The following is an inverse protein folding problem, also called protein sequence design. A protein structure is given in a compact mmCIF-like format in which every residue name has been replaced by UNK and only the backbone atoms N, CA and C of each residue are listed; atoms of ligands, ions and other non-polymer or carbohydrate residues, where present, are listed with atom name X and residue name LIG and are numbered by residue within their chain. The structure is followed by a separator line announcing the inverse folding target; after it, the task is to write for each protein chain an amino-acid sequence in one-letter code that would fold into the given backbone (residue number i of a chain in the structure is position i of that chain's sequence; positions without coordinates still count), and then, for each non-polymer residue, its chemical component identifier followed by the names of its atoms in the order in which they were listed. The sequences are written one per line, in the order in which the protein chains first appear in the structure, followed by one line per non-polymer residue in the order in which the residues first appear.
data_IF_092579583731
#
_entry.id   IF_092579583731
#
_cell.length_a   1.000
_cell.length_b   1.000
_cell.length_c   1.000
_cell.angle_alpha   90.00
_cell.angle_beta   90.00
_cell.angle_gamma   90.00
#
_symmetry.space_group_name_H-M   'P 1'
#
loop_
_entity.id
_entity.type
_entity.pdbx_description
1 polymer ?
#
# COMPACT_ATOMS: atom_id res chain seq x y z
N UNK A 1 11.20 10.96 9.83
CA UNK A 1 11.50 10.08 9.33
C UNK A 1 11.21 8.74 9.02
N UNK A 2 11.05 7.74 8.83
CA UNK A 2 9.86 6.53 8.78
C UNK A 2 8.49 6.96 8.07
N UNK A 3 7.88 7.79 8.48
CA UNK A 3 6.73 8.01 7.33
C UNK A 3 7.34 8.91 6.33
N UNK A 4 8.67 9.28 5.77
CA UNK A 4 8.62 9.18 4.49
C UNK A 4 9.69 7.87 4.13
N UNK A 5 9.68 6.99 4.41
CA UNK A 5 10.27 5.70 3.77
C UNK A 5 11.66 5.34 4.52
N UNK A 6 12.34 6.44 5.30
CA UNK A 6 13.65 6.23 5.52
C UNK A 6 13.65 5.03 7.22
N UNK A 7 14.36 4.72 6.79
CA UNK A 7 14.83 3.05 7.81
C UNK A 7 16.62 3.33 8.32
N UNK A 8 16.49 4.10 9.56
CA UNK A 8 17.97 3.69 10.55
C UNK A 8 18.05 2.57 10.81
N UNK A 9 18.47 1.29 9.85
CA UNK A 9 18.71 0.19 9.99
C UNK A 9 20.34 0.04 10.36
N UNK A 10 20.96 -1.12 11.51
CA UNK A 10 22.36 -1.30 11.83
C UNK A 10 23.09 -1.13 11.08
N UNK A 11 23.15 -1.77 9.61
CA UNK A 11 23.92 -1.23 8.96
C UNK A 11 24.29 -0.84 7.79
N UNK A 12 23.22 -0.27 7.34
CA UNK A 12 22.98 0.47 5.92
C UNK A 12 21.51 1.31 6.40
N UNK A 13 21.74 2.37 6.29
CA UNK A 13 19.97 2.41 6.32
C UNK A 13 19.63 2.48 4.56
N UNK A 14 18.20 2.14 4.65
CA UNK A 14 17.22 1.73 3.84
C UNK A 14 16.06 2.91 3.66
N UNK A 15 16.49 3.68 2.16
CA UNK A 15 14.91 4.13 1.60
C UNK A 15 13.54 3.24 1.11
N UNK A 16 12.58 3.55 1.68
CA UNK A 16 11.21 3.07 0.59
C UNK A 16 11.16 3.80 -0.30
N UNK A 17 10.52 3.29 -1.35
CA UNK A 17 10.02 4.01 -2.62
C UNK A 17 8.69 3.68 -2.31
N UNK A 18 7.41 4.45 -2.03
CA UNK A 18 6.29 3.91 -2.37
C UNK A 18 5.64 4.11 -3.98
N UNK A 19 5.10 2.90 -4.40
CA UNK A 19 4.65 2.89 -5.46
C UNK A 19 3.16 1.97 -6.06
N UNK A 20 2.38 3.28 -6.03
CA UNK A 20 0.66 2.50 -5.87
C UNK A 20 0.50 1.73 -7.06
N UNK A 21 -0.09 0.70 -6.36
CA UNK A 21 -0.96 -0.39 -6.84
C UNK A 21 0.06 -1.17 -7.50
N UNK A 22 1.41 -0.65 -7.27
CA UNK A 22 2.80 -1.61 -8.15
C UNK A 22 2.84 -0.89 -9.67
N UNK A 23 2.35 -0.02 -9.71
CA UNK A 23 2.14 0.79 -11.30
C UNK A 23 3.31 1.74 -11.33
N UNK A 24 4.04 1.36 -12.66
CA UNK A 24 5.27 2.49 -12.71
C UNK A 24 5.19 2.84 -14.48
N UNK A 25 5.29 4.04 -14.94
CA UNK A 25 5.60 4.21 -15.99
C UNK A 25 6.81 4.43 -16.71
N UNK A 26 7.23 4.86 -18.07
CA UNK A 26 8.82 4.47 -18.51
C UNK A 26 9.76 5.84 -17.69
N UNK A 27 9.21 6.87 -17.49
CA UNK A 27 9.59 7.70 -17.01
C UNK A 27 10.53 7.68 -15.62
N UNK A 28 9.13 6.82 -14.79
CA UNK A 28 9.44 6.60 -13.23
C UNK A 28 10.82 5.63 -13.28
N UNK A 29 10.31 5.17 -13.67
CA UNK A 29 11.47 3.22 -14.21
C UNK A 29 12.67 4.10 -14.20
N UNK A 30 12.74 5.01 -15.20
CA UNK A 30 13.87 5.42 -15.80
C UNK A 30 14.68 6.22 -14.95
N UNK A 31 13.82 7.12 -14.27
CA UNK A 31 14.57 7.54 -13.08
C UNK A 31 14.93 6.59 -11.59
N UNK A 32 13.69 5.58 -11.53
CA UNK A 32 14.66 4.93 -10.29
C UNK A 32 15.55 4.04 -10.85
N UNK A 33 16.40 3.88 -11.82
CA UNK A 33 17.22 3.65 -12.62
C UNK A 33 18.44 4.16 -12.29
N UNK A 34 18.58 5.39 -12.42
CA UNK A 34 19.23 6.59 -12.06
C UNK A 34 19.90 6.71 -10.92
N UNK A 35 18.79 6.95 -9.98
CA UNK A 35 18.66 6.95 -8.46
C UNK A 35 19.11 5.30 -8.22
N UNK A 36 19.11 4.58 -8.21
CA UNK A 36 19.68 3.38 -7.55
C UNK A 36 21.36 3.52 -8.29
N UNK A 37 21.41 3.60 -9.71
CA UNK A 37 23.07 3.98 -10.23
C UNK A 37 23.71 4.74 -9.14
N UNK A 38 23.24 6.49 -9.07
CA UNK A 38 23.96 7.41 -8.14
C UNK A 38 24.04 7.41 -7.01
N UNK A 39 23.19 6.92 -5.51
CA UNK A 39 22.59 6.88 -4.63
C UNK A 39 22.78 6.05 -3.97
N UNK A 40 22.63 4.45 -4.27
CA UNK A 40 23.05 3.38 -3.68
C UNK A 40 23.91 2.25 -4.89
N UNK A 41 23.67 1.05 -5.02
CA UNK A 41 24.47 0.23 -5.35
C UNK A 41 24.44 -0.56 -6.59
N UNK A 42 23.83 0.89 -7.70
CA UNK A 42 23.24 0.57 -8.93
C UNK A 42 22.58 -0.81 -9.01
N UNK A 43 21.26 -1.59 -7.95
CA UNK A 43 20.41 -2.21 -8.11
C UNK A 43 18.81 -1.82 -6.98
N UNK A 44 17.91 -1.87 -7.38
CA UNK A 44 16.83 -1.93 -6.45
C UNK A 44 16.39 -2.87 -5.92
N UNK A 45 15.66 -3.15 -4.74
CA UNK A 45 14.90 -4.18 -4.25
C UNK A 45 13.16 -3.92 -4.55
N UNK A 46 12.59 -4.65 -5.08
CA UNK A 46 11.33 -4.27 -5.07
C UNK A 46 10.88 -5.64 -4.30
N UNK A 47 9.21 -5.14 -3.59
CA UNK A 47 8.71 -5.67 -2.27
C UNK A 47 7.76 -6.63 -2.88
N UNK A 48 7.39 -7.42 -1.69
CA UNK A 48 6.32 -7.78 -2.12
C UNK A 48 4.94 -7.15 -1.97
N UNK A 49 4.71 -5.60 -1.52
CA UNK A 49 3.94 -5.31 -1.46
C UNK A 49 4.39 -4.32 -2.60
N UNK A 50 4.57 -4.41 -3.70
CA UNK A 50 4.60 -3.49 -4.54
C UNK A 50 5.36 -2.35 -4.44
N UNK A 51 6.26 -2.36 -3.89
CA UNK A 51 7.32 -0.66 -3.40
C UNK A 51 8.83 -0.94 -3.76
N UNK A 52 9.85 -0.27 -4.01
CA UNK A 52 10.82 -0.26 -4.35
C UNK A 52 11.87 -0.10 -2.84
N UNK A 53 12.97 -0.32 -2.70
CA UNK A 53 13.67 -0.35 -1.83
C UNK A 53 14.94 -0.15 -2.14
N UNK A 54 15.81 1.11 -1.58
CA UNK A 54 17.74 1.12 -1.50
C UNK A 54 17.98 0.85 -0.24
N UNK A 55 18.60 -0.18 -0.27
CA UNK A 55 18.90 -0.84 0.98
C UNK A 55 20.56 -0.21 1.15
N UNK A 56 20.77 0.39 0.29
CA UNK A 56 22.89 1.03 0.63
C UNK A 56 22.80 2.84 1.08
N UNK A 57 21.27 3.12 0.80
CA UNK A 57 21.58 5.11 0.10
C UNK A 57 22.20 5.43 1.64
N UNK A 58 23.34 6.56 1.26
CA UNK A 58 23.44 7.31 2.45
C UNK A 58 23.05 8.25 3.66
N UNK A 59 22.43 8.61 4.55
CA UNK A 59 22.03 9.54 5.27
C UNK A 59 21.35 10.70 4.24
N UNK A 60 22.78 11.43 4.19
CA UNK A 60 23.20 12.78 3.26
C UNK A 60 22.86 12.81 2.15
N UNK A 61 22.75 11.65 1.60
CA UNK A 61 21.94 11.60 0.09
C UNK A 61 20.54 11.49 -0.19
N UNK A 62 20.09 11.02 1.38
CA UNK A 62 18.29 11.18 0.86
C UNK A 62 18.00 12.07 0.63
N UNK A 63 18.16 13.32 1.14
CA UNK A 63 17.30 14.23 0.55
C UNK A 63 17.31 14.44 -0.69
N UNK A 64 18.56 14.29 -1.80
CA UNK A 64 18.61 14.52 -3.11
C UNK A 64 18.04 13.41 -3.79
N UNK A 65 17.74 12.06 -3.40
CA UNK A 65 17.27 11.20 -4.14
C UNK A 65 15.59 11.56 -3.36
N UNK A 66 15.10 11.77 -2.75
CA UNK A 66 13.53 12.51 -2.98
C UNK A 66 13.60 13.29 -3.51
N UNK A 67 14.22 14.55 -3.92
CA UNK A 67 13.82 15.55 -4.21
C UNK A 67 13.69 14.79 -6.09
N UNK A 68 15.12 13.79 -6.72
CA UNK A 68 14.71 13.43 -7.61
C UNK A 68 13.33 12.19 -8.13
N UNK A 69 12.89 11.87 -6.96
CA UNK A 69 12.21 11.37 -6.89
C UNK A 69 10.67 11.85 -6.96
N UNK A 70 10.75 13.20 -6.56
CA UNK A 70 9.56 14.29 -6.64
C UNK A 70 9.00 14.78 -7.74
N UNK A 71 10.55 14.44 -8.62
CA UNK A 71 10.40 15.00 -10.06
C UNK A 71 9.25 14.30 -11.40
N UNK A 72 9.49 13.03 -10.73
CA UNK A 72 8.51 12.13 -11.37
C UNK A 72 7.12 11.65 -10.80
N UNK A 73 7.13 12.01 -9.41
CA UNK A 73 5.71 12.07 -8.97
C UNK A 73 5.91 10.48 -7.86
N UNK A 74 7.57 10.27 -7.48
CA UNK A 74 7.42 9.35 -6.45
C UNK A 74 7.85 9.86 -5.25
N UNK A 75 7.40 9.38 -4.31
CA UNK A 75 7.80 9.67 -2.79
C UNK A 75 8.16 8.68 -1.87
N UNK A 76 8.15 8.51 -0.80
CA UNK A 76 8.43 7.55 -0.08
C UNK A 76 7.06 7.78 1.43
N UNK A 77 6.12 8.42 1.09
CA UNK A 77 5.11 8.25 2.26
C UNK A 77 3.97 7.46 2.08
N UNK A 78 3.61 6.50 3.07
CA UNK A 78 2.94 5.09 3.23
C UNK A 78 3.56 4.62 3.08
N UNK A 79 5.22 4.27 2.86
CA UNK A 79 5.70 3.37 2.01
C UNK A 79 6.05 2.39 3.71
N UNK A 80 6.15 3.22 4.93
CA UNK A 80 6.85 2.57 6.14
C UNK A 80 6.00 3.30 7.60
N UNK A 81 6.48 3.27 8.59
CA UNK A 81 5.26 3.54 9.64
C UNK A 81 4.33 2.86 10.09
N UNK A 82 3.43 3.39 11.28
CA UNK A 82 2.46 2.88 11.68
C UNK A 82 1.27 3.92 11.21
N UNK A 83 0.87 3.55 10.13
CA UNK A 83 -0.36 4.40 8.83
C UNK A 83 -0.32 3.17 8.42
N UNK A 84 -1.88 4.08 7.28
CA UNK A 84 -2.22 3.10 6.48
C UNK A 84 -1.19 2.90 5.05
N UNK A 85 -0.98 1.73 4.97
CA UNK A 85 0.27 1.53 4.15
C UNK A 85 -0.15 1.76 2.53
N UNK A 86 0.91 1.79 1.54
CA UNK A 86 0.73 1.69 0.17
C UNK A 86 -0.06 0.80 -0.22
N UNK A 87 -1.16 1.21 -0.90
CA UNK A 87 -2.07 -0.09 -1.27
C UNK A 87 -2.12 -0.61 -2.50
N UNK A 88 -2.04 -1.83 -1.91
CA UNK A 88 -1.68 -3.03 -3.22
C UNK A 88 -3.05 -3.60 -4.32
N UNK A 89 -2.29 -3.96 -5.07
CA UNK A 89 -3.65 -4.87 -6.47
C UNK A 89 -3.04 -5.78 -7.31
N UNK A 90 -3.71 -6.15 -7.78
CA UNK A 90 -3.21 -7.24 -8.76
C UNK A 90 -2.07 -6.99 -9.49
N UNK A 91 -1.03 -7.39 -9.50
CA UNK A 91 -0.61 -7.09 -11.01
C UNK A 91 -0.40 -7.47 -12.48
N UNK A 92 -1.68 -8.14 -12.96
CA UNK A 92 -2.45 -7.95 -14.20
C UNK A 92 -3.24 -6.99 -14.22
N UNK A 93 -3.94 -6.21 -13.50
CA UNK A 93 -4.96 -4.91 -13.44
C UNK A 93 -4.82 -4.18 -14.53
N UNK A 94 -6.17 -4.19 -14.95
CA UNK A 94 -6.53 -3.55 -16.14
C UNK A 94 -6.08 -4.61 -17.60
N UNK A 95 -5.27 -5.42 -17.73
CA UNK A 95 -4.65 -6.56 -18.48
C UNK A 95 -5.34 -7.68 -18.79
N UNK A 96 -6.19 -8.39 -17.48
CA UNK A 96 -6.26 -9.65 -16.82
C UNK A 96 -7.18 -10.27 -18.18
N UNK A 97 -7.50 -11.43 -18.20
CA UNK A 97 -8.36 -12.29 -19.05
C UNK A 97 -9.38 -12.28 -17.44
N UNK A 98 -10.98 -11.80 -17.90
CA UNK A 98 -11.89 -12.16 -16.51
C UNK A 98 -11.87 -11.38 -15.71
N UNK A 99 -10.75 -10.32 -15.72
CA UNK A 99 -11.38 -9.09 -15.06
C UNK A 99 -12.80 -8.54 -15.57
N UNK A 100 -13.59 -8.09 -13.84
CA UNK A 100 -14.91 -7.95 -13.78
C UNK A 100 -14.76 -6.47 -14.26
N UNK A 101 -13.85 -5.29 -13.07
CA UNK A 101 -13.46 -4.15 -13.20
C UNK A 101 -12.25 -3.70 -13.35
N UNK A 102 -11.22 -2.98 -13.81
CA UNK A 102 -9.82 -2.74 -13.56
C UNK A 102 -9.73 -1.92 -12.04
N UNK A 103 -9.24 -2.26 -10.85
CA UNK A 103 -9.29 -2.26 -9.53
C UNK A 103 -8.24 -0.79 -9.42
N UNK A 104 -7.32 -0.19 -10.41
CA UNK A 104 -6.39 0.83 -9.96
C UNK A 104 -6.79 2.23 -10.06
N UNK A 105 -8.28 2.58 -10.36
CA UNK A 105 -8.79 3.80 -10.25
C UNK A 105 -9.17 3.93 -8.97
N UNK A 106 -10.31 3.19 -8.33
CA UNK A 106 -10.30 3.02 -6.34
C UNK A 106 -9.33 2.59 -6.36
N UNK A 107 -8.02 2.05 -6.24
CA UNK A 107 -6.83 2.00 -5.18
C UNK A 107 -6.22 3.14 -5.00
N UNK A 108 -6.42 4.41 -6.61
CA UNK A 108 -5.96 5.49 -6.41
C UNK A 108 -6.72 6.29 -5.95
N UNK A 109 -8.21 6.57 -5.63
CA UNK A 109 -8.91 7.26 -4.80
C UNK A 109 -8.67 7.30 -3.84
N UNK A 110 -8.75 5.85 -3.09
CA UNK A 110 -8.45 5.68 -1.95
C UNK A 110 -6.96 6.09 -1.25
N UNK A 111 -5.95 6.22 -1.95
CA UNK A 111 -4.31 6.28 -1.81
C UNK A 111 -4.61 8.00 -1.48
N UNK A 112 -4.79 8.43 -2.33
CA UNK A 112 -5.06 10.28 -2.47
C UNK A 112 -5.61 10.60 -1.23
N UNK A 113 -7.08 10.21 -1.22
CA UNK A 113 -7.38 10.33 0.19
C UNK A 113 -7.15 10.06 1.78
N UNK A 114 -6.24 8.93 1.41
CA UNK A 114 -5.47 8.49 2.72
C UNK A 114 -4.21 9.03 3.23
N UNK A 115 -3.60 9.81 1.85
CA UNK A 115 -2.33 10.47 1.85
C UNK A 115 -2.28 11.85 2.34
N UNK A 116 -1.61 11.63 3.98
CA UNK A 116 -1.43 13.14 4.55
C UNK A 116 -2.86 13.36 5.56
N UNK A 117 -4.23 12.06 5.42
CA UNK A 117 -4.62 12.41 5.94
C UNK A 117 -4.16 12.02 7.53
N UNK A 118 -4.86 13.22 8.39
CA UNK A 118 -4.30 13.03 9.74
C UNK A 118 -4.71 12.26 10.71
N UNK A 119 -5.60 11.34 11.05
CA UNK A 119 -6.10 10.02 11.96
C UNK A 119 -5.67 9.14 11.28
N UNK A 120 -4.63 8.74 9.97
CA UNK A 120 -4.02 7.54 9.65
C UNK A 120 -2.50 7.61 10.03
N UNK A 121 -1.93 8.45 10.18
CA UNK A 121 -0.71 8.69 10.52
C UNK A 121 0.10 8.30 11.40
N UNK A 122 -0.36 8.24 12.71
CA UNK A 122 -0.40 7.25 13.95
C UNK A 122 -1.33 6.10 14.30
N UNK A 123 -1.54 4.97 13.54
CA UNK A 123 -2.08 3.85 13.73
C UNK A 123 -1.84 3.33 15.12
N UNK A 124 -2.05 2.22 15.76
CA UNK A 124 -1.61 1.79 16.61
C UNK A 124 -0.72 0.16 15.75
N UNK A 125 -0.90 0.23 14.27
CA UNK A 125 0.08 -1.14 13.63
C UNK A 125 0.17 -0.43 12.52
N UNK A 126 1.02 -0.85 11.35
CA UNK A 126 0.64 -0.53 10.35
C UNK A 126 -0.82 -1.25 9.68
N UNK A 127 -0.94 -0.49 9.12
CA UNK A 127 -2.68 -1.28 8.04
C UNK A 127 -2.30 -1.21 6.72
N UNK A 128 -2.57 -2.44 6.67
CA UNK A 128 -2.35 -2.65 4.86
C UNK A 128 -3.63 -2.90 4.15
N UNK A 129 -4.00 -2.62 2.75
CA UNK A 129 -5.19 -2.67 1.98
C UNK A 129 -4.79 -3.46 0.76
N UNK A 130 -5.82 -3.45 0.16
CA UNK A 130 -5.51 -4.46 -1.23
C UNK A 130 -6.84 -4.49 -1.79
N UNK A 131 -6.76 -3.77 -3.68
CA UNK A 131 -7.81 -4.32 -4.17
C UNK A 131 -7.49 -5.72 -5.25
N UNK A 132 -8.66 -6.54 -5.71
CA UNK A 132 -8.58 -7.00 -6.89
C UNK A 132 -9.79 -6.81 -7.51
N UNK A 133 -9.52 -6.74 -9.09
CA UNK A 133 -10.43 -6.72 -10.03
C UNK A 133 -10.89 -8.37 -10.84
N UNK A 134 -9.99 -9.13 -10.38
CA UNK A 134 -10.50 -10.38 -10.87
C UNK A 134 -10.75 -11.29 -10.14
N UNK A 135 -11.48 -12.14 -10.63
CA UNK A 135 -12.14 -14.02 -9.98
C UNK A 135 -10.96 -14.26 -9.51
N UNK A 136 -9.82 -14.08 -10.29
CA UNK A 136 -8.08 -14.67 -9.34
C UNK A 136 -7.92 -14.04 -8.29
N UNK A 137 -7.84 -14.81 -7.32
CA UNK A 137 -6.76 -13.54 -6.21
C UNK A 137 -5.30 -13.38 -6.62
N UNK A 138 -4.49 -12.73 -7.50
CA UNK A 138 -3.31 -12.58 -7.65
C UNK A 138 -2.65 -11.76 -6.62
N UNK A 139 -3.81 -11.00 -5.53
CA UNK A 139 -3.21 -9.45 -5.04
C UNK A 139 -3.17 -10.09 -3.43
N UNK A 140 -3.36 -11.79 -3.42
CA UNK A 140 -3.60 -11.91 -1.65
C UNK A 140 -4.25 -11.65 -0.85
N UNK A 141 -5.49 -10.78 -1.34
CA UNK A 141 -6.31 -10.35 -1.08
C UNK A 141 -6.81 -10.62 0.33
N UNK A 142 -6.90 -11.51 1.26
CA UNK A 142 -7.32 -12.61 2.10
C UNK A 142 -6.14 -12.01 3.50
N UNK A 143 -5.33 -11.98 2.89
CA UNK A 143 -3.78 -11.92 3.95
C UNK A 143 -3.87 -10.06 4.26
N UNK A 144 -4.60 -9.12 3.82
CA UNK A 144 -4.45 -7.89 4.14
C UNK A 144 -5.87 -7.10 5.41
N UNK A 145 -5.11 -6.47 6.08
CA UNK A 145 -5.95 -5.77 6.94
C UNK A 145 -7.18 -5.29 6.85
N UNK A 146 -7.62 -4.75 5.23
CA UNK A 146 -8.74 -4.60 4.78
C UNK A 146 -8.40 -5.00 3.21
N UNK A 147 -9.54 -5.15 2.42
CA UNK A 147 -8.99 -5.64 1.13
C UNK A 147 -10.46 -5.73 0.58
N UNK A 148 -10.79 -5.18 -0.78
CA UNK A 148 -11.72 -4.64 -1.70
C UNK A 148 -11.81 -5.78 -3.17
N UNK A 149 -12.48 -6.70 -3.12
CA UNK A 149 -12.87 -7.79 -3.80
C UNK A 149 -14.03 -7.36 -5.46
N UNK A 150 -13.54 -6.98 -6.51
CA UNK A 150 -14.73 -6.84 -7.29
C UNK A 150 -15.54 -7.62 -7.68
N UNK A 151 -16.92 -8.12 -7.09
CA UNK A 151 -17.82 -8.68 -7.64
C UNK A 151 -18.92 -8.76 -8.83
N UNK A 152 -19.05 -7.45 -9.06
CA UNK A 152 -19.52 -6.81 -10.54
C UNK A 152 -19.14 -5.28 -10.95
N UNK A 153 -19.46 -5.00 -11.86
CA UNK A 153 -18.97 -3.83 -12.91
C UNK A 153 -20.66 -3.25 -13.57
N UNK A 154 -21.93 -4.18 -13.29
CA UNK A 154 -23.01 -3.87 -14.18
C UNK A 154 -24.14 -3.90 -13.04
N UNK A 155 -25.37 -3.49 -12.93
CA UNK A 155 -25.19 -1.72 -13.17
C UNK A 155 -24.63 -1.23 -12.88
N UNK A 156 -23.36 -1.07 -11.90
CA UNK A 156 -22.99 -0.59 -11.02
C UNK A 156 -21.64 -1.50 -10.37
N UNK A 157 -20.83 -0.37 -10.51
CA UNK A 157 -19.34 -1.57 -9.46
C UNK A 157 -19.93 -1.44 -8.20
N UNK A 158 -19.35 -3.46 -7.50
CA UNK A 158 -19.44 -3.14 -6.24
C UNK A 158 -18.21 -4.15 -6.16
N UNK A 159 -18.01 -4.33 -4.26
CA UNK A 159 -17.04 -4.41 -3.90
C UNK A 159 -17.63 -5.77 -2.75
N UNK A 160 -17.05 -7.15 -2.71
CA UNK A 160 -16.93 -7.51 -1.18
C UNK A 160 -15.80 -7.41 -0.46
N UNK A 161 -16.12 -6.71 0.80
CA UNK A 161 -15.19 -6.07 1.59
C UNK A 161 -14.50 -7.22 2.66
N UNK A 162 -14.01 -7.37 3.23
CA UNK A 162 -12.60 -8.47 3.63
C UNK A 162 -11.53 -7.36 4.82
N UNK A 163 -11.87 -7.98 6.07
CA UNK A 163 -10.87 -7.29 7.00
C UNK A 163 -10.70 -8.47 8.18
N UNK A 164 -9.52 -7.48 8.50
CA UNK A 164 -8.85 -8.76 9.65
C UNK A 164 -7.80 -9.66 9.28
N UNK A 165 -7.65 -9.51 7.97
CA UNK A 165 -6.10 -10.76 7.68
C UNK A 165 -4.80 -10.39 8.16
N UNK A 166 -4.03 -11.22 8.07
CA UNK A 166 -3.10 -11.31 8.31
C UNK A 166 -2.03 -12.38 8.52
N UNK A 167 -0.77 -11.89 8.12
CA UNK A 167 0.65 -12.77 8.24
C UNK A 167 1.32 -12.85 9.38
N UNK A 168 0.90 -12.55 10.59
CA UNK A 168 2.06 -12.39 11.66
C UNK A 168 2.13 -14.05 12.03
N UNK A 169 2.99 -14.07 13.60
CA UNK A 169 3.20 -14.95 14.14
C UNK A 169 1.68 -16.07 14.53
N UNK A 170 0.89 -15.59 14.40
CA UNK A 170 -0.67 -16.52 13.96
C UNK A 170 -1.17 -15.62 12.98
N UNK A 171 -0.97 -16.41 11.97
CA UNK A 171 -1.85 -15.79 10.33
C UNK A 171 -3.45 -16.15 10.55
N UNK A 172 -3.77 -15.28 9.61
CA UNK A 172 -5.45 -15.41 9.82
C UNK A 172 -5.99 -15.07 8.52
N UNK A 173 -6.67 -15.52 7.42
CA UNK A 173 -7.61 -15.22 6.54
C UNK A 173 -8.65 -14.06 6.94
N UNK A 174 -8.58 -13.00 6.57
CA UNK A 174 -9.64 -12.34 6.79
C UNK A 174 -11.38 -12.56 6.66
N UNK A 175 -12.10 -12.64 7.12
CA UNK A 175 -13.63 -12.89 6.82
C UNK A 175 -14.25 -11.67 5.79
N UNK A 176 -15.24 -11.81 5.21
CA UNK A 176 -16.31 -11.12 4.67
C UNK A 176 -16.76 -10.43 5.70
N UNK A 177 -16.69 -8.94 5.58
CA UNK A 177 -17.63 -8.20 7.17
C UNK A 177 -18.54 -7.43 6.09
N UNK A 178 -18.93 -7.09 4.21
CA UNK A 178 -19.90 -7.02 4.01
C UNK A 178 -19.49 -7.55 2.28
N UNK A 179 -20.85 -7.53 2.07
CA UNK A 179 -21.11 -8.59 0.74
C UNK A 179 -21.18 -7.70 -0.82
N UNK A 180 -21.40 -6.56 -0.61
CA UNK A 180 -21.88 -5.83 -1.84
C UNK A 180 -21.62 -4.34 -1.57
N UNK A 181 -20.05 -3.79 -1.22
CA UNK A 181 -20.34 -2.09 -0.96
C UNK A 181 -20.56 -1.38 -2.34
N UNK A 182 -21.11 -0.94 -1.94
CA UNK A 182 -20.99 0.37 -3.47
C UNK A 182 -19.76 1.02 -3.47
N UNK A 183 -19.29 1.22 -5.05
CA UNK A 183 -18.09 2.10 -4.96
C UNK A 183 -17.72 3.78 -4.54
N UNK A 184 -18.61 4.21 -4.22
CA UNK A 184 -19.30 5.25 -3.63
C UNK A 184 -18.68 5.94 -1.91
N UNK A 185 -19.30 4.78 -1.38
CA UNK A 185 -18.87 4.04 -0.16
C UNK A 185 -17.23 3.81 0.49
N UNK A 186 -16.75 3.42 -0.79
CA UNK A 186 -15.13 2.51 -0.30
C UNK A 186 -14.40 3.57 0.79
N UNK A 187 -14.43 5.52 0.22
CA UNK A 187 -13.53 5.99 1.11
C UNK A 187 -14.22 6.13 2.84
N UNK A 188 -15.61 6.24 2.83
CA UNK A 188 -16.47 6.40 3.80
C UNK A 188 -16.56 5.05 4.82
N UNK A 189 -16.63 3.87 3.83
CA UNK A 189 -16.35 2.58 4.75
C UNK A 189 -15.09 2.14 5.22
N UNK A 190 -14.36 3.11 4.39
CA UNK A 190 -12.59 2.70 5.05
C UNK A 190 -12.26 3.43 6.11
N UNK A 191 -13.12 4.45 6.22
CA UNK A 191 -12.46 5.71 7.41
C UNK A 191 -13.26 5.26 9.01
N UNK A 192 -14.79 4.73 8.83
CA UNK A 192 -15.16 4.08 9.97
C UNK A 192 -14.38 3.40 9.97
N UNK A 193 -13.94 2.34 9.59
CA UNK A 193 -13.31 1.42 10.10
C UNK A 193 -11.71 1.64 10.81
N UNK A 194 -11.07 2.51 9.92
CA UNK A 194 -10.17 2.85 10.34
C UNK A 194 -9.86 3.73 11.71
N UNK A 195 -11.34 4.54 11.64
CA UNK A 195 -11.53 5.01 13.38
C UNK A 195 -11.29 3.83 14.25
N UNK A 196 -12.86 3.25 14.12
CA UNK A 196 -12.71 1.63 14.62
C UNK A 196 -11.46 1.38 15.12
N UNK A 197 -10.45 1.21 14.65
CA UNK A 197 -9.00 0.38 14.06
C UNK A 197 -8.03 1.35 15.13
N UNK A 198 -8.11 2.47 14.95
CA UNK A 198 -7.46 3.69 15.89
C UNK A 198 -7.94 3.36 17.20
N UNK A 199 -9.46 4.08 17.68
CA UNK A 199 -9.81 3.87 19.14
C UNK A 199 -9.49 2.19 19.61
N UNK A 200 -9.68 1.17 18.99
CA UNK A 200 -10.06 0.00 19.68
C UNK A 200 -8.57 -0.97 19.66
N UNK A 201 -7.70 -0.69 18.55
CA UNK A 201 -6.37 -1.37 18.40
C UNK A 201 -5.61 -1.14 19.72
N UNK A 202 -4.76 -2.51 20.03
CA UNK A 202 -4.00 -2.23 20.87
C UNK A 202 -2.98 -1.26 21.14
N UNK A 203 -2.13 -0.64 21.79
CA UNK A 203 -1.28 -0.04 21.72
C UNK A 203 0.14 -0.16 22.78
N UNK A 204 -0.82 -1.16 23.77
CA UNK A 204 0.55 -1.63 24.63
C UNK A 204 1.18 -2.64 24.32
N UNK A 205 1.02 -3.69 23.38
CA UNK A 205 1.49 -4.36 22.65
C UNK A 205 1.28 -4.25 20.84
N UNK A 206 2.66 -4.14 20.60
CA UNK A 206 2.33 -4.17 18.85
C UNK A 206 2.35 -5.69 18.09
N UNK A 207 2.40 -6.82 18.72
CA UNK A 207 2.01 -7.87 18.56
C UNK A 207 0.63 -8.46 18.13
N UNK A 208 0.04 -7.69 18.98
CA UNK A 208 -1.15 -7.92 19.66
C UNK A 208 -2.20 -6.22 18.96
N UNK A 209 -1.64 -6.10 17.95
CA UNK A 209 -2.33 -4.37 17.95
C UNK A 209 -3.31 -5.01 16.21
N UNK A 210 -3.14 -5.66 15.76
CA UNK A 210 -4.06 -6.16 15.01
C UNK A 210 -4.78 -7.91 14.72
#
# INVERSE_FOLDING_TARGET
RLQNGLYIQRHAPMLRIAIAYGMLNTRQLKSLAQITTKYDRGYGHLTTRQNMQLNWIKVDDVPKALKELAEVGLHGIQSSGNCLRNITSDALAGICEGEIVDPRPYAEILRQWSTFHPELSFLPRKFKVAFTGSVEDRALIQVHDLAFEAITSEPEVRFRVRAGGGLGRTPVLGPVIHDSLHLTDITLYTHALMRLYNRLGRRDNLTKAR
#
